data_IF_234708600244
#
_entry.id   IF_234708600244
#
_cell.length_a   1.000
_cell.length_b   1.000
_cell.length_c   1.000
_cell.angle_alpha   90.00
_cell.angle_beta   90.00
_cell.angle_gamma   90.00
#
_symmetry.space_group_name_H-M   'P 1'
#
loop_
_entity.id
_entity.type
_entity.pdbx_description
1 polymer ?
#
# COMPACT_ATOMS: atom_id res chain seq x y z
N UNK A 1 -61.96 -17.47 14.40
CA UNK A 1 -61.09 -16.79 13.29
C UNK A 1 -60.58 -15.30 13.71
N UNK A 2 -59.84 -14.89 13.56
CA UNK A 2 -58.92 -13.16 13.79
C UNK A 2 -58.30 -13.20 14.85
N UNK A 3 -57.09 -13.46 14.51
CA UNK A 3 -55.63 -13.27 15.53
C UNK A 3 -55.30 -11.75 14.64
N UNK A 4 -54.41 -11.11 15.78
CA UNK A 4 -53.84 -10.08 15.39
C UNK A 4 -52.60 -10.22 16.86
N UNK A 5 -51.62 -10.29 16.14
CA UNK A 5 -50.34 -10.75 16.71
C UNK A 5 -49.51 -9.14 17.36
N UNK A 6 -49.21 -9.25 18.55
CA UNK A 6 -48.37 -7.92 19.76
C UNK A 6 -47.22 -7.63 18.76
N UNK A 7 -47.53 -6.55 18.29
CA UNK A 7 -46.10 -6.05 17.56
C UNK A 7 -44.75 -5.57 18.69
N UNK A 8 -44.19 -6.90 18.82
CA UNK A 8 -42.43 -6.38 19.68
C UNK A 8 -41.76 -5.46 18.59
N UNK A 9 -42.31 -4.35 19.70
CA UNK A 9 -41.61 -3.04 19.56
C UNK A 9 -39.59 -3.42 19.87
N UNK A 10 -39.05 -4.15 18.86
CA UNK A 10 -37.63 -4.28 19.82
C UNK A 10 -37.42 -2.66 18.94
N UNK A 11 -37.23 -1.67 20.71
CA UNK A 11 -36.13 -0.43 20.28
C UNK A 11 -34.53 -0.85 20.19
N UNK A 12 -34.60 -0.48 18.93
CA UNK A 12 -33.23 -0.46 18.46
C UNK A 12 -31.85 0.97 18.90
N UNK A 13 -31.84 0.24 19.97
CA UNK A 13 -30.86 1.52 20.99
C UNK A 13 -29.72 1.54 20.25
N UNK A 14 -29.83 2.80 18.64
CA UNK A 14 -28.40 2.99 18.09
C UNK A 14 -27.42 3.56 19.03
N UNK A 15 -26.36 2.87 19.81
CA UNK A 15 -25.34 3.23 20.20
C UNK A 15 -24.58 3.91 19.23
N UNK A 16 -24.19 5.35 19.00
CA UNK A 16 -23.67 5.79 18.06
C UNK A 16 -22.75 6.63 18.66
N UNK A 17 -21.96 5.69 19.48
CA UNK A 17 -20.40 6.39 19.78
C UNK A 17 -19.47 6.01 18.68
N UNK A 18 -19.61 6.75 17.61
CA UNK A 18 -19.13 6.46 16.29
C UNK A 18 -18.26 7.36 16.54
N UNK A 19 -16.75 7.58 17.20
CA UNK A 19 -15.24 8.20 16.80
C UNK A 19 -15.66 8.33 15.32
N UNK A 20 -15.62 9.49 14.33
CA UNK A 20 -15.43 9.61 13.19
C UNK A 20 -13.85 8.70 12.91
N UNK A 21 -14.30 7.53 12.29
CA UNK A 21 -12.90 6.27 11.82
C UNK A 21 -12.28 7.22 10.85
N UNK A 22 -11.23 7.38 11.10
CA UNK A 22 -9.69 8.44 10.13
C UNK A 22 -9.92 7.23 8.50
N UNK A 23 -10.62 7.74 7.53
CA UNK A 23 -10.64 6.95 6.48
C UNK A 23 -8.99 6.45 6.16
N UNK A 24 -8.06 6.99 6.81
CA UNK A 24 -6.51 7.01 5.94
C UNK A 24 -6.44 5.55 6.32
N UNK A 25 -6.11 4.97 7.44
CA UNK A 25 -6.13 3.77 7.39
C UNK A 25 -6.74 2.36 6.67
N UNK A 26 -8.03 2.83 6.57
CA UNK A 26 -8.78 2.06 5.82
C UNK A 26 -8.27 2.19 4.45
N UNK A 27 -8.43 3.12 3.95
CA UNK A 27 -8.03 3.27 2.45
C UNK A 27 -6.51 2.65 2.34
N UNK A 28 -5.77 2.74 2.95
CA UNK A 28 -4.34 2.46 3.19
C UNK A 28 -4.23 0.69 3.05
N UNK A 29 -4.98 0.28 3.71
CA UNK A 29 -5.29 -1.05 3.79
C UNK A 29 -5.91 -1.82 2.46
N UNK A 30 -6.91 -0.78 2.16
CA UNK A 30 -7.15 -1.62 0.82
C UNK A 30 -6.81 -1.19 -0.50
N UNK A 31 -5.68 -0.35 -0.56
CA UNK A 31 -4.60 -0.59 -1.32
C UNK A 31 -4.00 -1.59 -1.27
N UNK A 32 -3.22 -1.90 -0.11
CA UNK A 32 -2.60 -3.12 0.30
C UNK A 32 -2.97 -4.44 -0.44
N UNK A 33 -4.59 -4.52 0.38
CA UNK A 33 -5.15 -5.64 -0.30
C UNK A 33 -5.75 -5.79 -1.81
N UNK A 34 -6.19 -4.63 -2.52
CA UNK A 34 -5.81 -4.41 -3.92
C UNK A 34 -4.40 -4.84 -4.84
N UNK A 35 -3.14 -4.41 -4.21
CA UNK A 35 -2.23 -4.59 -4.66
C UNK A 35 -1.17 -5.53 -4.42
N UNK A 36 -1.79 -6.30 -3.59
CA UNK A 36 -1.23 -7.94 -3.02
C UNK A 36 -1.95 -8.96 -4.57
N UNK A 37 -3.46 -8.54 -4.74
CA UNK A 37 -4.29 -9.55 -5.28
C UNK A 37 -3.88 -8.90 -6.92
N UNK A 38 -3.40 -7.54 -6.90
CA UNK A 38 -2.27 -7.39 -8.59
C UNK A 38 -0.97 -8.43 -8.80
N UNK A 39 -0.69 -8.16 -7.77
CA UNK A 39 1.12 -9.05 -7.50
C UNK A 39 0.59 -10.56 -7.50
N UNK A 40 -0.26 -11.41 -6.94
CA UNK A 40 -0.71 -12.72 -6.94
C UNK A 40 -1.11 -12.86 -8.57
N UNK A 41 -1.98 -11.50 -9.05
CA UNK A 41 -2.37 -12.00 -10.38
C UNK A 41 -0.94 -12.54 -11.88
N UNK A 42 0.03 -11.37 -11.35
CA UNK A 42 1.43 -11.66 -11.97
C UNK A 42 2.46 -12.29 -11.73
N UNK A 43 1.95 -13.77 -10.67
CA UNK A 43 2.14 -14.55 -10.32
C UNK A 43 3.55 -14.25 -9.57
N UNK A 44 3.66 -13.54 -9.00
CA UNK A 44 4.65 -13.00 -8.21
C UNK A 44 4.69 -13.50 -6.95
N UNK A 45 5.58 -14.22 -6.39
CA UNK A 45 5.77 -15.43 -4.94
C UNK A 45 5.60 -14.91 -4.10
N UNK A 46 4.71 -15.49 -2.78
CA UNK A 46 4.13 -14.68 -1.76
C UNK A 46 5.47 -14.32 -0.79
N UNK A 47 6.22 -14.33 -0.53
CA UNK A 47 7.49 -14.02 -0.18
C UNK A 47 7.86 -12.34 -0.62
N UNK A 48 7.84 -12.68 -1.76
CA UNK A 48 8.38 -11.24 -3.00
C UNK A 48 6.62 -10.06 -2.38
N UNK A 49 6.08 -10.91 -2.28
CA UNK A 49 4.78 -9.72 -2.06
C UNK A 49 4.83 -9.41 -0.44
N UNK A 50 5.16 -10.25 0.39
CA UNK A 50 5.14 -10.38 1.75
C UNK A 50 6.36 -8.88 2.32
N UNK A 51 7.53 -9.50 1.34
CA UNK A 51 8.18 -8.36 1.56
C UNK A 51 8.53 -6.64 1.26
N UNK A 52 7.70 -6.94 0.16
CA UNK A 52 7.32 -5.38 -0.51
C UNK A 52 6.21 -4.86 0.59
N UNK A 53 5.13 -5.66 0.82
CA UNK A 53 4.23 -5.18 1.44
C UNK A 53 4.91 -4.52 3.24
N UNK A 54 5.68 -5.66 3.65
CA UNK A 54 6.49 -4.60 4.38
C UNK A 54 7.22 -3.58 4.73
N UNK A 55 7.82 -3.42 3.35
CA UNK A 55 8.57 -2.27 3.43
C UNK A 55 7.51 -1.32 3.28
N UNK A 56 6.67 -1.39 2.20
CA UNK A 56 5.35 -0.21 2.44
C UNK A 56 5.21 0.39 3.51
N UNK A 57 4.85 -0.82 4.46
CA UNK A 57 4.62 -0.53 5.75
C UNK A 57 5.00 0.15 6.83
N UNK A 58 6.71 -0.57 7.01
CA UNK A 58 7.71 0.28 7.25
C UNK A 58 8.00 2.11 6.76
N UNK A 59 7.63 2.32 5.70
CA UNK A 59 7.49 4.12 5.27
C UNK A 59 6.28 4.41 5.69
N UNK A 60 5.34 4.13 5.92
CA UNK A 60 4.34 4.59 6.80
C UNK A 60 4.58 5.02 8.18
N UNK A 61 5.69 3.86 8.68
CA UNK A 61 5.69 4.61 9.98
C UNK A 61 6.81 4.78 10.31
N UNK A 62 7.86 5.13 8.87
CA UNK A 62 8.46 6.43 9.32
C UNK A 62 8.21 7.85 9.15
N UNK A 63 7.09 7.62 7.74
CA UNK A 63 6.77 9.18 7.41
C UNK A 63 5.69 9.62 8.31
N UNK A 64 5.08 8.77 8.99
CA UNK A 64 3.79 9.04 10.28
C UNK A 64 2.39 9.27 9.02
N UNK A 65 2.99 9.23 8.01
CA UNK A 65 1.67 9.71 6.88
C UNK A 65 1.35 8.72 5.58
N UNK A 66 0.43 9.06 4.69
CA UNK A 66 -0.15 8.25 4.14
C UNK A 66 0.38 8.52 2.29
N UNK A 67 0.11 7.66 1.77
CA UNK A 67 1.35 7.66 0.58
C UNK A 67 0.81 9.02 0.00
N UNK A 68 -0.11 9.28 -0.50
CA UNK A 68 -0.79 10.69 -1.06
C UNK A 68 0.08 12.05 0.01
N UNK A 69 0.46 11.47 0.75
CA UNK A 69 1.30 12.91 1.72
C UNK A 69 2.88 12.37 1.65
N UNK A 70 3.34 11.40 1.06
CA UNK A 70 4.69 11.05 0.91
C UNK A 70 5.71 12.40 -0.05
N UNK A 71 6.90 12.48 -0.10
CA UNK A 71 7.31 13.24 -0.41
C UNK A 71 9.30 12.46 -0.82
N UNK A 72 9.77 12.77 -2.18
CA UNK A 72 11.34 11.98 -2.47
C UNK A 72 12.07 12.08 -0.99
N UNK A 73 12.23 13.43 -0.62
CA UNK A 73 12.85 14.15 0.45
C UNK A 73 12.78 12.99 1.99
N UNK A 74 11.59 12.50 2.13
CA UNK A 74 11.42 11.52 3.10
C UNK A 74 11.69 10.13 3.01
N UNK A 75 11.82 10.15 1.76
CA UNK A 75 12.48 8.56 1.25
C UNK A 75 13.79 8.53 1.32
N UNK A 76 14.68 9.67 0.92
CA UNK A 76 16.13 9.95 0.93
C UNK A 76 16.22 9.94 2.05
N UNK A 77 15.85 10.20 3.28
CA UNK A 77 15.89 10.74 4.70
C UNK A 77 15.76 9.14 5.14
N UNK A 78 15.01 8.38 4.88
CA UNK A 78 14.58 7.04 5.79
C UNK A 78 15.53 5.80 4.82
N UNK A 79 16.29 6.45 3.76
CA UNK A 79 17.22 5.54 3.46
C UNK A 79 18.71 5.86 3.94
N UNK A 80 18.75 7.16 3.96
CA UNK A 80 20.30 7.47 4.75
C UNK A 80 20.44 7.11 6.34
N UNK A 81 18.92 7.28 6.81
CA UNK A 81 19.08 6.89 8.37
C UNK A 81 19.52 5.59 8.89
N UNK A 82 18.96 4.96 7.82
CA UNK A 82 18.44 3.14 7.95
C UNK A 82 19.82 2.14 7.97
N UNK A 83 21.05 2.74 7.57
CA UNK A 83 22.35 2.22 7.49
C UNK A 83 22.34 0.74 6.94
N UNK A 84 21.95 0.94 5.95
CA UNK A 84 21.17 -0.21 5.35
C UNK A 84 22.28 -0.78 4.49
N UNK A 85 22.76 -1.84 3.63
CA UNK A 85 23.25 -2.71 2.88
C UNK A 85 22.77 -1.92 1.16
N UNK A 86 23.59 -1.90 0.29
CA UNK A 86 23.22 -1.21 -0.81
C UNK A 86 21.95 -1.69 -1.83
N UNK A 87 21.97 -3.23 -1.65
CA UNK A 87 20.76 -4.22 -1.96
C UNK A 87 19.81 -4.08 -1.34
N UNK A 88 19.69 -3.84 0.10
CA UNK A 88 18.23 -3.61 0.85
C UNK A 88 17.61 -2.46 0.81
N UNK A 89 18.31 -1.15 0.53
CA UNK A 89 18.01 0.27 -0.17
C UNK A 89 17.54 0.04 -1.59
N UNK A 90 18.14 -0.53 -2.39
CA UNK A 90 17.68 -0.56 -3.64
C UNK A 90 16.27 -1.55 -3.61
N UNK A 91 15.82 -2.60 -2.97
CA UNK A 91 14.97 -3.44 -2.65
C UNK A 91 13.67 -2.68 -1.95
N UNK A 92 13.98 -1.70 -1.13
CA UNK A 92 13.27 -0.52 -0.56
C UNK A 92 12.48 0.22 -1.56
N UNK A 93 13.85 1.19 -2.12
CA UNK A 93 13.13 2.00 -3.39
C UNK A 93 12.50 1.14 -4.32
N UNK A 94 12.46 0.14 -4.66
CA UNK A 94 12.10 -0.47 -5.97
C UNK A 94 10.61 -1.13 -5.21
N UNK A 95 10.62 -1.64 -3.97
CA UNK A 95 9.12 -2.22 -3.33
C UNK A 95 8.25 -0.57 -3.44
N UNK A 96 8.69 0.62 -2.88
CA UNK A 96 7.85 2.10 -2.87
C UNK A 96 7.31 2.47 -4.51
N UNK A 97 8.56 2.20 -4.95
CA UNK A 97 7.92 2.76 -6.26
C UNK A 97 7.17 1.94 -6.96
N UNK A 98 6.86 0.41 -7.16
CA UNK A 98 5.85 0.03 -7.62
C UNK A 98 4.49 -0.37 -7.18
N UNK A 99 4.84 0.37 -6.19
CA UNK A 99 3.37 0.17 -5.06
C UNK A 99 2.84 1.94 -5.55
N UNK A 100 3.74 2.76 -5.34
CA UNK A 100 3.48 4.10 -5.94
C UNK A 100 2.91 3.57 -7.79
N UNK A 101 3.53 3.35 -8.09
CA UNK A 101 3.03 3.05 -9.77
C UNK A 101 1.51 1.95 -9.87
N UNK A 102 1.48 1.28 -8.81
CA UNK A 102 0.40 0.88 -9.00
C UNK A 102 -1.08 1.39 -8.40
N UNK A 103 -0.42 2.66 -7.02
CA UNK A 103 -1.83 3.69 -6.50
C UNK A 103 -1.77 4.50 -7.68
N UNK A 104 -0.95 5.21 -8.22
CA UNK A 104 -1.58 6.20 -9.11
C UNK A 104 -1.54 5.29 -10.52
N UNK A 105 -2.19 4.35 -10.94
CA UNK A 105 -2.45 3.76 -12.39
C UNK A 105 -3.76 3.66 -12.42
N UNK A 106 -4.88 4.69 -12.98
CA UNK A 106 -5.76 5.25 -13.30
C UNK A 106 -6.68 4.28 -13.44
N UNK A 107 -6.18 2.82 -14.04
CA UNK A 107 -7.31 1.55 -14.11
C UNK A 107 -7.49 0.69 -12.71
N UNK A 108 -6.76 1.43 -11.44
CA UNK A 108 -7.22 0.92 -10.20
C UNK A 108 -8.26 2.00 -9.46
N UNK A 109 -8.17 2.88 -9.71
CA UNK A 109 -8.94 4.19 -9.32
C UNK A 109 -8.74 5.12 -7.96
N UNK A 110 -7.40 4.28 -7.48
CA UNK A 110 -7.29 5.08 -6.12
C UNK A 110 -6.95 6.77 -6.37
N UNK A 111 -6.44 7.49 -7.28
CA UNK A 111 -5.75 8.62 -7.68
C UNK A 111 -6.99 9.46 -6.96
N UNK A 112 -8.41 8.86 -7.80
CA UNK A 112 -9.98 9.63 -7.77
C UNK A 112 -10.47 9.45 -6.29
N UNK A 113 -10.02 8.13 -5.88
CA UNK A 113 -10.56 7.66 -4.09
C UNK A 113 -10.57 8.26 -3.29
N UNK A 114 -8.50 8.57 -3.61
CA UNK A 114 -7.96 9.48 -2.52
C UNK A 114 -8.32 11.11 -2.66
N UNK A 115 -9.10 11.57 -3.67
CA UNK A 115 -9.02 12.84 -3.89
C UNK A 115 -10.41 13.18 -3.35
N UNK A 116 -11.69 12.36 -3.63
CA UNK A 116 -12.76 11.94 -3.13
C UNK A 116 -12.95 12.21 -1.55
N UNK A 117 -11.94 11.42 -0.81
CA UNK A 117 -12.30 10.87 0.64
C UNK A 117 -11.46 11.57 1.32
N UNK A 118 -9.86 11.80 1.01
CA UNK A 118 -8.81 12.62 1.74
C UNK A 118 -8.18 14.39 0.71
N UNK A 119 -8.99 14.54 0.02
CA UNK A 119 -8.60 15.93 -1.11
C UNK A 119 -7.20 15.79 -1.13
N UNK A 120 -6.54 14.36 -0.84
CA UNK A 120 -4.94 14.47 -1.90
C UNK A 120 -4.53 13.26 -3.04
N UNK A 121 -3.92 13.48 -3.29
CA UNK A 121 -3.28 12.69 -4.68
C UNK A 121 -2.17 12.14 -4.74
N UNK A 122 -2.43 10.67 -4.68
CA UNK A 122 -0.94 10.07 -4.20
C UNK A 122 0.06 10.50 -5.83
N UNK A 123 1.34 10.44 -5.20
CA UNK A 123 1.71 10.56 -6.51
C UNK A 123 2.76 9.75 -6.22
N UNK A 124 3.75 9.28 -7.31
CA UNK A 124 5.54 9.06 -7.54
C UNK A 124 6.09 10.02 -7.21
N UNK A 125 6.91 9.51 -5.90
CA UNK A 125 8.31 10.17 -5.38
C UNK A 125 9.51 9.61 -5.76
N UNK A 126 9.45 8.63 -6.54
CA UNK A 126 10.50 7.14 -7.13
C UNK A 126 11.04 8.13 -8.65
N UNK A 127 11.89 9.35 -8.24
CA UNK A 127 12.10 9.10 -10.29
C UNK A 127 13.43 9.26 -10.38
N UNK A 128 13.36 8.96 -11.64
CA UNK A 128 15.07 8.33 -12.25
C UNK A 128 16.78 8.38 -11.96
N UNK A 129 16.41 9.37 -10.65
CA UNK A 129 17.54 10.22 -9.83
C UNK A 129 17.81 9.33 -8.81
N UNK A 130 16.79 8.76 -7.81
CA UNK A 130 16.33 8.31 -6.56
C UNK A 130 16.59 6.43 -6.99
N UNK A 131 16.24 6.11 -8.03
CA UNK A 131 16.12 5.01 -8.54
C UNK A 131 17.15 4.31 -9.47
N UNK A 132 18.69 4.24 -8.13
CA UNK A 132 19.70 3.38 -8.86
C UNK A 132 19.24 2.61 -10.23
N UNK A 133 20.08 2.97 -11.42
CA UNK A 133 19.42 2.71 -12.66
C UNK A 133 19.21 1.05 -12.98
N UNK A 134 18.09 0.87 -13.24
CA UNK A 134 17.72 -0.63 -13.76
C UNK A 134 19.00 -1.59 -14.81
N UNK A 135 18.83 -2.41 -13.93
CA UNK A 135 19.37 -3.94 -14.23
C UNK A 135 19.25 -4.96 -12.88
N UNK A 136 18.21 -5.25 -13.20
CA UNK A 136 17.66 -6.61 -12.79
C UNK A 136 18.29 -7.83 -13.74
N UNK A 137 19.71 -8.07 -13.66
CA UNK A 137 19.80 -9.34 -13.82
C UNK A 137 19.67 -9.99 -12.59
N UNK A 138 17.90 -10.67 -13.44
CA UNK A 138 18.10 -12.39 -12.73
C UNK A 138 18.49 -13.18 -14.02
N UNK A 139 19.73 -13.29 -13.58
CA UNK A 139 19.77 -14.77 -14.95
C UNK A 139 19.89 -15.83 -13.71
N UNK A 140 18.96 -16.30 -13.04
CA UNK A 140 19.08 -17.82 -13.17
C UNK A 140 19.04 -18.97 -13.97
N UNK A 141 20.56 -18.95 -14.14
CA UNK A 141 20.54 -19.99 -14.84
C UNK A 141 21.16 -21.17 -13.41
N UNK A 142 20.65 -22.10 -13.31
CA UNK A 142 20.72 -23.65 -12.56
C UNK A 142 21.86 -24.24 -13.21
N UNK A 143 23.23 -24.43 -13.05
CA UNK A 143 23.95 -25.24 -13.61
C UNK A 143 23.41 -26.95 -12.79
N UNK A 144 23.12 -27.50 -13.85
CA UNK A 144 22.47 -28.81 -14.42
C UNK A 144 23.87 -29.68 -13.91
N UNK A 145 23.58 -30.81 -13.61
CA UNK A 145 24.79 -32.16 -14.22
C UNK A 145 25.85 -32.10 -13.60
N UNK A 146 26.69 -32.68 -12.64
CA UNK A 146 27.41 -33.95 -12.80
C UNK A 146 26.94 -35.25 -11.88
#
# INVERSE_FOLDING_TARGET
>A
MAGAGVAGSAALTLVTGCTPVRPEPALFEAMLDGWRSQQRARRLGESIIGSRERTVRRFVEFTGGWPWSWTAGQLESWIATGGWAHSTVRSYQGAVAVFLEYVCDNRYGWVVECEQRVGARPAQICHEWNTARHVCEYEGVRPGGR
#
